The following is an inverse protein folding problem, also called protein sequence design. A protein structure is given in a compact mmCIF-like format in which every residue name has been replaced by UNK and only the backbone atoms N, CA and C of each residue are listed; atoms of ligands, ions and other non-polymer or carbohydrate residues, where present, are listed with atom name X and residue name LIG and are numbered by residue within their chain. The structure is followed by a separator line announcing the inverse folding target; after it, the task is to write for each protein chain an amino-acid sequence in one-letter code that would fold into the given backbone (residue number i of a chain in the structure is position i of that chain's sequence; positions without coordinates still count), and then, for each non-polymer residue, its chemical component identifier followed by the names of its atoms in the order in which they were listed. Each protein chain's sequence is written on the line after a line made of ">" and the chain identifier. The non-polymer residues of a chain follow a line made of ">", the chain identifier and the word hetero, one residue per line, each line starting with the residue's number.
data_IF_223577869742
#
_entry.id   IF_223577869742
#
_cell.length_a   1.000
_cell.length_b   1.000
_cell.length_c   1.000
_cell.angle_alpha   90.00
_cell.angle_beta   90.00
_cell.angle_gamma   90.00
#
_symmetry.space_group_name_H-M   'P 1'
#
loop_
_entity.id
_entity.type
_entity.pdbx_description
1 polymer ?
#
# COMPACT_ATOMS: atom_id res chain seq x y z
N UNK A 1 42.38 -37.48 1.98
CA UNK A 1 43.45 -37.11 3.26
C UNK A 1 43.53 -35.56 3.06
N UNK A 2 43.59 -34.97 1.58
CA UNK A 2 43.57 -33.49 1.59
C UNK A 2 42.32 -33.09 2.05
N UNK A 3 41.26 -33.56 1.13
CA UNK A 3 39.81 -32.57 1.21
C UNK A 3 39.35 -33.12 2.83
N UNK A 4 39.40 -34.32 3.68
CA UNK A 4 39.43 -34.33 4.74
C UNK A 4 39.71 -33.73 6.43
N UNK A 5 41.39 -32.99 5.87
CA UNK A 5 42.26 -31.71 6.46
C UNK A 5 41.60 -30.69 6.04
N UNK A 6 41.10 -30.79 4.97
CA UNK A 6 40.31 -29.10 4.93
C UNK A 6 39.01 -28.73 5.49
N UNK A 7 37.93 -30.03 5.57
CA UNK A 7 36.67 -30.22 6.37
C UNK A 7 36.81 -30.38 7.07
N UNK A 8 37.80 -30.28 8.16
CA UNK A 8 38.18 -30.59 9.48
C UNK A 8 38.36 -29.39 10.33
N UNK A 9 39.18 -28.74 9.24
CA UNK A 9 39.60 -27.16 9.78
C UNK A 9 38.70 -26.07 9.55
N UNK A 10 37.77 -26.55 8.80
CA UNK A 10 36.63 -25.67 8.47
C UNK A 10 35.49 -25.70 9.98
N UNK A 11 35.39 -27.00 10.12
CA UNK A 11 34.96 -27.34 11.05
C UNK A 11 35.22 -26.56 12.13
N UNK A 12 36.63 -26.58 12.85
CA UNK A 12 37.08 -26.24 13.67
C UNK A 12 36.97 -24.74 13.82
N UNK A 13 36.99 -24.03 12.79
CA UNK A 13 36.96 -22.56 12.64
C UNK A 13 35.23 -21.99 13.69
N UNK A 14 35.54 -21.12 14.79
CA UNK A 14 34.48 -20.30 15.18
C UNK A 14 34.02 -19.60 14.23
N UNK A 15 32.15 -19.75 14.71
CA UNK A 15 31.31 -18.90 13.92
C UNK A 15 32.06 -17.83 13.96
N UNK A 16 32.08 -16.78 13.05
CA UNK A 16 32.23 -15.58 12.17
C UNK A 16 31.67 -14.48 13.80
N UNK A 17 32.92 -13.79 14.25
CA UNK A 17 33.07 -12.42 15.39
C UNK A 17 32.53 -11.52 14.69
N UNK A 18 31.15 -11.13 15.17
CA UNK A 18 30.87 -9.76 14.37
C UNK A 18 31.55 -8.85 15.32
N UNK A 19 32.58 -8.57 15.27
CA UNK A 19 33.61 -7.80 15.22
C UNK A 19 32.98 -6.23 14.52
N UNK A 20 32.22 -5.53 15.38
CA UNK A 20 31.70 -4.11 14.70
C UNK A 20 30.31 -4.49 13.63
N UNK A 21 29.94 -5.35 13.76
CA UNK A 21 29.10 -5.93 12.90
C UNK A 21 27.36 -4.65 13.14
N UNK A 22 26.92 -4.03 12.29
CA UNK A 22 25.89 -3.14 12.71
C UNK A 22 24.64 -4.05 12.92
N UNK A 23 23.79 -3.21 13.86
CA UNK A 23 22.46 -3.51 14.69
C UNK A 23 21.52 -4.28 12.99
N UNK A 24 21.04 -4.88 13.28
CA UNK A 24 19.84 -5.26 12.14
C UNK A 24 18.69 -4.85 11.88
N UNK A 25 18.61 -3.95 10.96
CA UNK A 25 17.64 -2.89 10.99
C UNK A 25 16.62 -3.94 10.37
N UNK A 26 15.35 -3.81 11.27
CA UNK A 26 14.09 -4.44 10.70
C UNK A 26 12.99 -3.71 9.87
N UNK A 27 13.39 -2.10 10.25
CA UNK A 27 12.96 -0.94 9.52
C UNK A 27 12.21 -0.54 7.79
N UNK A 28 13.68 -1.70 7.13
CA UNK A 28 13.29 -1.86 5.56
C UNK A 28 12.29 -2.50 5.47
N UNK A 29 12.19 -3.61 6.42
CA UNK A 29 10.96 -4.57 6.02
C UNK A 29 9.69 -4.01 6.71
N UNK A 30 9.36 -3.46 7.50
CA UNK A 30 8.47 -2.72 8.22
C UNK A 30 7.82 -2.04 7.01
N UNK A 31 8.67 -0.87 6.76
CA UNK A 31 8.14 0.16 5.76
C UNK A 31 7.86 -0.73 4.52
N UNK A 32 8.17 -1.92 3.76
CA UNK A 32 8.04 -2.10 2.54
C UNK A 32 6.27 -3.01 3.09
N UNK A 33 6.70 -3.21 4.24
CA UNK A 33 4.69 -4.05 4.48
C UNK A 33 3.85 -3.02 4.72
N UNK A 34 4.17 -1.60 4.82
CA UNK A 34 3.23 -0.96 5.12
C UNK A 34 2.66 -0.03 4.56
N UNK A 35 3.58 0.17 3.40
CA UNK A 35 3.49 0.91 1.79
C UNK A 35 2.26 1.19 1.11
N UNK A 36 1.17 1.77 1.55
CA UNK A 36 0.12 1.75 0.99
C UNK A 36 0.07 1.80 -1.06
N UNK A 37 1.32 2.73 -0.82
CA UNK A 37 1.30 3.44 -2.49
C UNK A 37 1.50 2.28 -3.27
N UNK A 38 1.95 1.31 -2.99
CA UNK A 38 1.95 0.18 -3.71
C UNK A 38 0.88 -0.93 -4.01
N UNK A 39 -0.19 -0.61 -3.81
CA UNK A 39 -1.85 -1.00 -4.32
C UNK A 39 -2.20 -0.40 -5.18
N UNK A 40 -2.61 -1.53 -6.44
CA UNK A 40 -2.96 -0.67 -7.76
C UNK A 40 -4.52 -1.37 -7.89
N UNK A 41 -5.24 -1.04 -8.68
CA UNK A 41 -6.56 -1.14 -9.42
C UNK A 41 -7.54 -0.55 -8.01
N UNK A 42 -8.44 -1.59 -7.59
CA UNK A 42 -9.81 -1.57 -6.62
C UNK A 42 -9.14 -1.18 -5.41
N UNK A 43 -7.76 -1.73 -4.93
CA UNK A 43 -7.33 -1.53 -3.75
C UNK A 43 -6.43 0.01 -3.78
N UNK A 44 -5.91 0.68 -4.89
CA UNK A 44 -5.79 1.46 -4.38
C UNK A 44 -6.62 2.73 -4.03
N UNK A 45 -8.25 2.54 -4.19
CA UNK A 45 -9.15 3.86 -4.33
C UNK A 45 -9.44 3.64 -2.18
N UNK A 46 -8.48 2.26 -1.84
CA UNK A 46 -9.26 1.87 -0.51
C UNK A 46 -8.64 3.21 0.61
N UNK A 47 -7.79 3.65 -0.24
CA UNK A 47 -6.52 4.56 0.72
C UNK A 47 -6.75 5.97 0.35
N UNK A 48 -6.47 7.23 1.23
CA UNK A 48 -6.08 8.69 0.89
C UNK A 48 -4.83 8.31 0.46
N UNK A 49 -4.17 9.50 0.38
CA UNK A 49 -2.68 10.17 -0.11
C UNK A 49 -1.53 9.80 1.23
N UNK A 50 -1.99 10.06 2.56
CA UNK A 50 -1.56 9.57 3.73
C UNK A 50 -1.71 8.28 4.00
N UNK A 51 -2.43 7.29 3.48
CA UNK A 51 -2.65 5.80 3.80
C UNK A 51 -3.67 5.32 4.67
N UNK A 52 -4.58 6.21 5.16
CA UNK A 52 -5.65 6.00 6.04
C UNK A 52 -6.69 5.73 4.78
N UNK A 53 -7.63 4.66 5.35
CA UNK A 53 -8.72 4.20 4.96
C UNK A 53 -9.39 4.91 4.78
N UNK A 54 -10.08 4.84 3.29
CA UNK A 54 -11.44 5.49 2.94
C UNK A 54 -12.26 4.98 2.89
N UNK A 55 -12.49 4.02 3.77
CA UNK A 55 -13.52 3.21 4.27
C UNK A 55 -14.84 2.73 3.15
N UNK A 56 -16.26 2.90 3.13
CA UNK A 56 -17.30 2.55 2.53
C UNK A 56 -16.82 3.50 0.96
N UNK A 57 -16.57 4.67 0.67
CA UNK A 57 -16.22 5.46 -0.06
C UNK A 57 -14.94 4.85 -1.09
N UNK A 58 -14.29 4.30 -0.40
CA UNK A 58 -12.54 3.79 -1.11
C UNK A 58 -13.60 2.18 -1.23
N UNK A 59 -14.13 1.91 -0.95
CA UNK A 59 -14.91 0.35 -1.38
C UNK A 59 -16.11 0.42 -2.70
N UNK A 60 -16.87 1.09 -3.02
CA UNK A 60 -18.05 0.96 -3.47
C UNK A 60 -17.99 2.32 -4.20
N UNK A 61 -18.34 2.28 -5.81
CA UNK A 61 -18.39 3.43 -6.51
C UNK A 61 -20.03 3.74 -6.46
N UNK A 62 -20.21 5.12 -5.72
CA UNK A 62 -21.56 5.61 -5.53
C UNK A 62 -21.95 6.33 -6.68
N UNK A 63 -22.50 5.82 -7.05
CA UNK A 63 -23.62 6.27 -8.36
C UNK A 63 -24.73 7.29 -7.83
N UNK A 64 -24.97 8.56 -7.94
CA UNK A 64 -26.27 9.23 -8.30
C UNK A 64 -27.49 8.37 -8.55
N UNK A 65 -27.96 7.84 -7.54
CA UNK A 65 -29.41 7.55 -8.12
C UNK A 65 -30.63 8.52 -7.64
N UNK A 66 -30.27 9.25 -8.54
CA UNK A 66 -31.63 10.87 -8.26
C UNK A 66 -32.54 10.68 -8.90
N UNK A 67 -32.40 9.76 -9.96
CA UNK A 67 -33.51 9.27 -11.09
C UNK A 67 -33.58 10.32 -12.19
N UNK A 68 -32.65 11.73 -11.64
CA UNK A 68 -32.68 12.45 -12.81
C UNK A 68 -31.62 12.05 -14.06
N UNK A 69 -32.15 12.04 -15.23
CA UNK A 69 -31.29 11.79 -16.61
C UNK A 69 -30.17 12.04 -17.10
N UNK A 70 -29.22 11.95 -17.09
CA UNK A 70 -27.93 12.12 -17.09
C UNK A 70 -27.77 13.09 -18.69
N UNK A 71 -28.79 12.65 -19.60
CA UNK A 71 -28.74 13.84 -20.53
C UNK A 71 -29.57 14.71 -20.87
N UNK A 72 -30.11 15.29 -19.65
CA UNK A 72 -30.34 16.40 -19.16
C UNK A 72 -29.50 17.80 -19.01
N UNK A 73 -29.31 18.72 -19.26
CA UNK A 73 -28.24 19.33 -18.84
C UNK A 73 -28.65 20.59 -17.84
N UNK A 74 -30.31 20.62 -17.23
CA UNK A 74 -31.05 21.86 -17.13
C UNK A 74 -31.25 21.09 -15.79
N UNK A 75 -30.36 20.42 -14.90
CA UNK A 75 -30.59 20.14 -13.47
C UNK A 75 -30.60 21.73 -12.91
N UNK A 76 -31.68 21.44 -11.68
CA UNK A 76 -31.83 22.77 -10.65
C UNK A 76 -31.56 23.89 -11.54
N UNK A 77 -32.19 24.08 -12.01
CA UNK A 77 -32.39 25.41 -13.36
C UNK A 77 -33.52 26.17 -12.64
N UNK A 78 -34.74 25.31 -12.81
CA UNK A 78 -36.22 25.55 -12.93
C UNK A 78 -36.29 26.69 -12.34
N UNK A 79 -36.32 27.15 -10.74
CA UNK A 79 -35.80 27.96 -9.81
C UNK A 79 -35.35 29.21 -10.28
N UNK A 80 -34.43 29.71 -11.38
CA UNK A 80 -33.67 30.31 -11.65
C UNK A 80 -34.55 31.05 -13.01
N UNK A 81 -35.06 30.34 -13.12
CA UNK A 81 -35.67 31.20 -14.37
C UNK A 81 -37.03 31.18 -14.03
N UNK A 82 -37.39 30.60 -13.00
CA UNK A 82 -39.51 30.83 -12.64
C UNK A 82 -39.07 31.61 -11.47
N UNK A 83 -38.72 32.76 -10.77
CA UNK A 83 -38.83 33.44 -9.81
C UNK A 83 -40.21 33.88 -9.60
N UNK A 84 -41.10 33.73 -8.75
CA UNK A 84 -42.02 34.43 -7.76
C UNK A 84 -41.64 35.95 -7.13
#
# INVERSE_FOLDING_TARGET
>A
EELDAITEKLAQLEAPTLNSAAKPDANGVYQRLTDHKKYTGAHKERFDAEGKGRGKAGRVDEAENTGYVGAYKNKDTYDKAHKH
#
